data_IF_633569561827
#
_entry.id   IF_633569561827
#
_cell.length_a   1.000
_cell.length_b   1.000
_cell.length_c   1.000
_cell.angle_alpha   90.00
_cell.angle_beta   90.00
_cell.angle_gamma   90.00
#
_symmetry.space_group_name_H-M   'P 1'
#
loop_
_entity.id
_entity.type
_entity.pdbx_description
1 polymer ?
#
# COMPACT_ATOMS: atom_id res chain seq x y z
N UNK A 1 9.22 -11.98 -21.33
CA UNK A 1 8.63 -12.27 -20.93
C UNK A 1 8.72 -10.87 -20.20
N UNK A 2 8.89 -9.99 -20.12
CA UNK A 2 8.47 -8.90 -19.39
C UNK A 2 7.42 -8.37 -18.45
N UNK A 3 6.29 -8.45 -19.52
CA UNK A 3 5.25 -8.27 -19.34
C UNK A 3 4.45 -9.02 -18.29
N UNK A 4 5.02 -9.95 -17.75
CA UNK A 4 4.91 -11.30 -16.51
C UNK A 4 5.37 -10.43 -15.78
N UNK A 5 6.50 -9.54 -15.43
CA UNK A 5 7.13 -8.48 -14.47
C UNK A 5 5.89 -7.67 -13.61
N UNK A 6 5.45 -7.10 -14.65
CA UNK A 6 4.75 -6.34 -14.30
C UNK A 6 3.57 -6.56 -13.24
N UNK A 7 3.26 -7.47 -13.67
CA UNK A 7 1.72 -8.01 -13.04
C UNK A 7 2.62 -9.59 -11.99
N UNK A 8 2.09 -8.52 -10.72
CA UNK A 8 2.49 -9.78 -9.06
C UNK A 8 1.31 -9.73 -8.34
N UNK A 9 0.58 -10.44 -8.32
CA UNK A 9 -0.94 -11.03 -8.00
C UNK A 9 -0.53 -11.39 -6.59
N UNK A 10 0.66 -11.39 -6.27
CA UNK A 10 1.07 -11.21 -4.26
C UNK A 10 1.21 -9.98 -3.71
N UNK A 11 1.59 -8.86 -4.68
CA UNK A 11 2.48 -7.45 -4.56
C UNK A 11 1.64 -6.72 -3.31
N UNK A 12 0.10 -6.62 -3.64
CA UNK A 12 -0.74 -6.37 -2.70
C UNK A 12 -0.45 -7.01 -1.32
N UNK A 13 -0.49 -8.11 -1.10
CA UNK A 13 -0.26 -8.98 0.32
C UNK A 13 0.55 -8.20 0.61
N UNK A 14 2.20 -8.52 0.02
CA UNK A 14 3.43 -8.11 0.39
C UNK A 14 3.59 -6.70 0.94
N UNK A 15 2.61 -5.82 0.29
CA UNK A 15 2.61 -4.23 0.20
C UNK A 15 1.85 -4.28 1.93
N UNK A 16 0.69 -4.62 1.81
CA UNK A 16 -0.28 -4.98 2.86
C UNK A 16 0.57 -5.14 4.42
N UNK A 17 1.26 -6.49 4.27
CA UNK A 17 2.09 -7.20 5.05
C UNK A 17 3.64 -6.16 5.86
N UNK A 18 4.04 -5.31 4.76
CA UNK A 18 4.80 -4.27 5.04
C UNK A 18 3.94 -3.24 6.10
N UNK A 19 3.10 -2.53 5.61
CA UNK A 19 2.08 -1.92 6.64
C UNK A 19 2.27 -2.40 7.53
N UNK A 20 1.28 -3.91 7.45
CA UNK A 20 1.36 -4.44 9.25
C UNK A 20 2.34 -4.82 10.18
N UNK A 21 3.44 -4.69 9.55
CA UNK A 21 4.50 -4.85 10.20
C UNK A 21 4.66 -3.40 10.90
N UNK A 22 4.62 -2.26 10.52
CA UNK A 22 5.03 -1.11 10.84
C UNK A 22 3.87 -0.79 12.02
N UNK A 23 2.48 -1.36 12.00
CA UNK A 23 1.32 -1.06 12.87
C UNK A 23 1.45 -1.68 14.19
N UNK A 24 2.33 -2.90 14.06
CA UNK A 24 2.63 -4.25 15.01
C UNK A 24 3.91 -3.27 15.70
N UNK A 25 4.65 -2.46 15.20
CA UNK A 25 5.86 -1.50 16.03
C UNK A 25 5.25 -0.55 16.08
N UNK A 26 4.15 -0.28 16.39
CA UNK A 26 3.41 0.89 17.70
C UNK A 26 3.26 2.06 16.60
N UNK A 27 3.47 1.74 15.15
CA UNK A 27 3.07 3.19 14.07
C UNK A 27 1.34 3.14 14.52
N UNK A 28 0.94 4.48 14.21
CA UNK A 28 -0.34 5.01 14.03
C UNK A 28 -1.11 4.32 12.93
N UNK A 29 -2.59 3.98 13.41
CA UNK A 29 -3.34 2.98 12.63
C UNK A 29 -3.44 3.80 11.43
N UNK A 30 -4.20 4.80 11.78
CA UNK A 30 -4.81 5.84 10.67
C UNK A 30 -3.77 6.85 9.82
N UNK A 31 -2.37 7.19 10.10
CA UNK A 31 -1.45 7.49 9.65
C UNK A 31 -1.15 6.53 8.38
N UNK A 32 -0.62 4.96 8.83
CA UNK A 32 -0.69 4.11 8.02
C UNK A 32 -1.42 3.67 7.28
N UNK A 33 -2.74 4.12 7.06
CA UNK A 33 -4.36 4.30 6.18
C UNK A 33 -3.96 4.76 5.36
N UNK A 34 -3.56 6.38 5.43
CA UNK A 34 -3.52 7.25 4.55
C UNK A 34 -2.30 7.14 3.32
N UNK A 35 -1.01 6.61 4.58
CA UNK A 35 -0.30 6.20 3.65
C UNK A 35 -0.27 5.31 2.56
N UNK A 36 -1.52 4.28 2.35
CA UNK A 36 -1.42 3.21 1.86
C UNK A 36 -2.70 3.97 0.45
N UNK A 37 -3.10 4.38 1.07
CA UNK A 37 -4.27 5.50 0.58
C UNK A 37 -4.04 6.77 -0.03
N UNK A 38 -2.95 7.08 -0.77
CA UNK A 38 -2.35 8.05 -1.11
C UNK A 38 -3.86 9.18 -2.10
N UNK A 39 -4.08 10.28 -1.70
CA UNK A 39 -4.95 11.04 -2.75
C UNK A 39 -4.16 10.96 -3.75
N UNK A 40 -5.90 11.18 -5.16
CA UNK A 40 -5.39 11.31 -6.65
C UNK A 40 -4.46 12.64 -6.85
N UNK A 41 -4.73 13.70 -6.42
CA UNK A 41 -4.00 14.75 -6.57
C UNK A 41 -2.50 14.64 -6.28
N UNK A 42 -2.08 13.56 -5.26
CA UNK A 42 -0.36 13.59 -4.53
C UNK A 42 0.18 12.89 -5.88
N UNK A 43 -0.54 11.57 -6.34
CA UNK A 43 -0.25 10.96 -7.28
C UNK A 43 0.50 11.94 -8.13
N UNK A 44 -0.52 12.93 -9.16
CA UNK A 44 -1.05 13.83 -9.87
C UNK A 44 0.38 14.49 -10.14
N UNK A 45 0.33 15.01 -8.67
CA UNK A 45 2.01 16.03 -8.26
C UNK A 45 2.75 15.45 -8.88
N UNK A 46 3.20 14.25 -7.92
CA UNK A 46 4.57 13.22 -8.26
C UNK A 46 4.39 13.28 -9.79
N UNK A 47 3.50 12.73 -10.61
CA UNK A 47 3.49 12.44 -12.09
C UNK A 47 3.98 13.87 -13.19
N UNK A 48 4.22 14.70 -12.30
CA UNK A 48 4.22 16.17 -13.25
C UNK A 48 5.47 16.64 -12.57
N UNK A 49 6.25 15.71 -11.67
CA UNK A 49 7.60 16.24 -11.18
C UNK A 49 8.42 16.38 -12.21
N UNK A 50 9.32 16.61 -12.25
CA UNK A 50 10.57 16.53 -13.26
C UNK A 50 11.55 16.02 -13.19
N UNK A 51 11.46 15.67 -11.75
CA UNK A 51 12.74 15.07 -11.19
C UNK A 51 12.83 13.16 -11.14
N UNK A 52 11.24 13.16 -11.22
CA UNK A 52 11.35 11.41 -11.31
C UNK A 52 11.63 10.83 -12.92
N UNK A 53 11.71 9.81 -13.04
CA UNK A 53 12.49 9.23 -14.26
C UNK A 53 10.90 8.43 -14.60
N UNK A 54 10.71 8.24 -15.96
CA UNK A 54 9.85 7.40 -16.36
C UNK A 54 9.80 5.94 -15.63
N UNK A 55 10.41 5.04 -15.46
CA UNK A 55 10.01 3.92 -14.12
C UNK A 55 9.75 4.08 -13.35
N UNK A 56 10.01 5.10 -12.01
CA UNK A 56 9.13 5.75 -11.24
C UNK A 56 7.84 5.54 -11.70
N UNK A 57 7.41 6.89 -12.21
CA UNK A 57 5.95 6.77 -12.68
C UNK A 57 5.19 5.88 -13.02
N UNK A 58 5.49 4.86 -13.93
CA UNK A 58 4.79 3.80 -13.97
C UNK A 58 5.24 2.67 -13.01
N UNK A 59 6.06 2.61 -12.02
CA UNK A 59 5.31 1.76 -10.82
C UNK A 59 4.61 2.58 -9.82
N UNK A 60 4.89 4.25 -9.84
CA UNK A 60 3.86 4.74 -9.26
C UNK A 60 2.46 4.87 -9.32
N UNK A 61 2.07 4.69 -10.37
CA UNK A 61 0.45 4.43 -11.38
C UNK A 61 0.43 3.06 -10.81
N UNK A 62 1.22 1.96 -11.14
CA UNK A 62 0.70 0.33 -10.66
C UNK A 62 0.41 0.32 -9.03
N UNK A 63 1.47 1.26 -7.83
CA UNK A 63 1.31 0.89 -7.00
C UNK A 63 -0.54 2.37 -6.48
N UNK A 64 -0.33 3.10 -7.08
CA UNK A 64 -1.45 3.43 -7.02
C UNK A 64 -2.76 2.87 -7.33
N UNK A 65 -2.61 1.90 -8.74
CA UNK A 65 -3.90 1.21 -8.79
C UNK A 65 -4.53 -0.06 -7.89
N UNK A 66 -3.06 -0.72 -7.14
CA UNK A 66 -3.31 -1.54 -5.58
C UNK A 66 -3.31 -0.93 -4.59
N UNK A 67 -3.37 0.23 -4.57
CA UNK A 67 -3.52 0.92 -2.81
C UNK A 67 -5.12 0.46 -2.09
N UNK A 68 -6.30 0.48 -2.94
CA UNK A 68 -7.26 -0.04 -2.20
C UNK A 68 -7.31 -1.55 -2.10
N UNK A 69 -6.69 -2.54 -3.03
CA UNK A 69 -6.10 -4.01 -2.06
C UNK A 69 -5.64 -3.56 -1.26
N UNK A 70 -4.59 -2.91 -0.88
CA UNK A 70 -3.61 -2.83 -0.34
C UNK A 70 -4.05 -2.73 1.08
N UNK A 71 -5.02 -1.73 0.88
CA UNK A 71 -5.78 -0.94 2.41
C UNK A 71 -6.88 -2.07 2.77
N UNK A 72 -7.45 -2.55 2.02
CA UNK A 72 -8.42 -4.18 2.23
C UNK A 72 -7.99 -5.02 2.99
N UNK A 73 -6.60 -5.71 2.62
CA UNK A 73 -5.47 -6.51 3.01
C UNK A 73 -5.42 -5.78 4.27
N UNK A 74 -4.40 -5.08 4.35
CA UNK A 74 -3.83 -4.11 6.05
C UNK A 74 -5.37 -4.46 6.78
N UNK A 75 -6.38 -3.26 6.50
CA UNK A 75 -7.39 -3.78 7.33
C UNK A 75 -7.92 -5.13 8.08
N UNK A 76 -7.76 -5.72 7.06
CA UNK A 76 -8.16 -6.87 7.72
C UNK A 76 -7.33 -7.52 8.22
N UNK A 77 -6.22 -7.48 8.46
CA UNK A 77 -5.25 -7.97 9.39
C UNK A 77 -5.56 -7.34 10.41
N UNK A 78 -5.61 -5.97 10.52
CA UNK A 78 -5.79 -5.51 12.01
C UNK A 78 -7.28 -5.81 12.59
N UNK A 79 -7.59 -5.91 12.05
CA UNK A 79 -9.07 -6.57 12.98
C UNK A 79 -9.04 -7.47 12.95
N UNK A 80 -8.33 -8.38 12.17
CA UNK A 80 -7.62 -9.95 13.00
C UNK A 80 -7.20 -9.75 14.18
N UNK A 81 -6.01 -8.58 14.42
CA UNK A 81 -5.62 -8.51 15.68
C UNK A 81 -5.97 -8.55 16.61
N UNK A 82 -7.35 -7.11 16.47
CA UNK A 82 -7.71 -6.80 17.26
C UNK A 82 -9.04 -7.90 18.09
N UNK A 83 -9.36 -9.13 16.99
CA UNK A 83 -10.33 -9.64 17.20
C UNK A 83 -9.61 -10.89 18.41
N UNK A 84 -8.29 -11.14 17.72
CA UNK A 84 -8.05 -11.71 18.50
C UNK A 84 -7.11 -11.48 20.22
N UNK A 85 -6.80 -10.02 19.84
CA UNK A 85 -7.04 -9.77 21.65
C UNK A 85 -7.98 -9.81 23.01
N UNK A 86 -9.60 -9.41 21.37
CA UNK A 86 -10.67 -9.37 22.76
C UNK A 86 -10.95 -10.88 23.35
N UNK A 87 -10.87 -11.79 22.15
CA UNK A 87 -11.14 -13.25 22.66
C UNK A 87 -10.34 -13.22 24.15
N UNK A 88 -9.36 -13.23 24.17
CA UNK A 88 -8.86 -13.06 25.63
C UNK A 88 -9.13 -12.03 26.41
#
# INVERSE_FOLDING_TARGET
MTARDDFDPLAPQREAAFFYGLFLRGHDIDSLRQDIDVPRSMVDKWMKAPDFEAAFRENLQRVYAYRKQVLAIFDGLVLSEHGRLRVQ
#
